data_IF_917452357411
#
_entry.id   IF_917452357411
#
_cell.length_a   1.000
_cell.length_b   1.000
_cell.length_c   1.000
_cell.angle_alpha   90.00
_cell.angle_beta   90.00
_cell.angle_gamma   90.00
#
_symmetry.space_group_name_H-M   'P 1'
#
loop_
_entity.id
_entity.type
_entity.pdbx_description
1 polymer ?
#
# COMPACT_ATOMS: atom_id res chain seq x y z
N UNK A 1 -1.52 -36.59 -11.56
CA UNK A 1 -0.93 -35.90 -12.82
C UNK A 1 -1.26 -34.19 -12.07
N UNK A 2 0.45 -33.52 -12.62
CA UNK A 2 0.97 -32.20 -11.80
C UNK A 2 0.06 -31.15 -12.60
N UNK A 3 -0.94 -31.19 -12.99
CA UNK A 3 -2.16 -30.39 -13.77
C UNK A 3 -2.96 -30.06 -12.69
N UNK A 4 -3.70 -31.10 -12.59
CA UNK A 4 -4.84 -31.12 -11.41
C UNK A 4 -4.46 -30.77 -10.40
N UNK A 5 -3.47 -31.45 -9.51
CA UNK A 5 -2.51 -30.61 -8.51
C UNK A 5 -2.53 -28.69 -8.40
N UNK A 6 -2.19 -28.44 -9.58
CA UNK A 6 -1.93 -27.07 -9.77
C UNK A 6 -3.33 -26.30 -9.48
N UNK A 7 -4.27 -27.00 -10.25
CA UNK A 7 -5.98 -26.50 -10.58
C UNK A 7 -6.52 -26.29 -9.73
N UNK A 8 -6.41 -27.29 -8.05
CA UNK A 8 -6.86 -27.83 -7.56
C UNK A 8 -6.36 -26.41 -6.28
N UNK A 9 -4.76 -26.07 -5.70
CA UNK A 9 -4.23 -25.28 -5.62
C UNK A 9 -5.10 -23.76 -5.79
N UNK A 10 -4.52 -23.83 -7.06
CA UNK A 10 -5.22 -22.21 -7.83
C UNK A 10 -6.89 -22.23 -6.94
N UNK A 11 -7.94 -22.81 -6.96
CA UNK A 11 -9.11 -23.33 -6.84
C UNK A 11 -9.00 -22.93 -5.20
N UNK A 12 -8.19 -23.56 -4.48
CA UNK A 12 -8.68 -23.15 -2.85
C UNK A 12 -7.76 -21.68 -2.66
N UNK A 13 -6.86 -21.20 -3.26
CA UNK A 13 -6.45 -20.01 -3.41
C UNK A 13 -7.33 -18.67 -3.48
N UNK A 14 -8.26 -19.22 -4.83
CA UNK A 14 -9.57 -18.55 -4.88
C UNK A 14 -10.61 -17.90 -4.56
N UNK A 15 -10.97 -19.72 -3.36
CA UNK A 15 -11.87 -19.73 -2.21
C UNK A 15 -11.33 -18.90 -1.09
N UNK A 16 -10.14 -18.48 -0.98
CA UNK A 16 -9.36 -18.50 0.59
C UNK A 16 -9.66 -16.99 0.36
N UNK A 17 -9.45 -15.87 -1.23
CA UNK A 17 -9.50 -14.68 -1.14
C UNK A 17 -10.94 -14.29 -1.30
N UNK A 18 -12.02 -15.30 -1.50
CA UNK A 18 -13.36 -14.68 -1.88
C UNK A 18 -13.71 -14.71 -0.18
N UNK A 19 -13.36 -15.58 0.93
CA UNK A 19 -14.07 -15.50 2.36
C UNK A 19 -13.40 -14.67 2.68
N UNK A 20 -12.14 -13.71 2.19
CA UNK A 20 -11.20 -12.93 2.93
C UNK A 20 -11.43 -11.74 2.68
N UNK A 21 -11.57 -11.33 1.26
CA UNK A 21 -11.39 -10.07 0.88
C UNK A 21 -12.45 -9.75 -0.01
N UNK A 22 -13.01 -8.21 0.03
CA UNK A 22 -14.36 -7.61 -0.58
C UNK A 22 -13.61 -7.51 -2.60
N UNK A 23 -14.77 -8.23 -2.87
CA UNK A 23 -14.58 -8.00 -4.66
C UNK A 23 -15.65 -7.09 -5.26
N UNK A 24 -16.45 -5.86 -4.01
CA UNK A 24 -17.15 -5.18 -5.02
C UNK A 24 -16.66 -3.79 -4.13
N UNK A 25 -17.36 -2.66 -4.46
CA UNK A 25 -17.01 -1.73 -3.14
C UNK A 25 -18.18 -1.84 -2.28
N UNK A 26 -18.30 -1.50 -1.21
CA UNK A 26 -19.12 -1.69 -0.06
C UNK A 26 -20.54 -0.41 -0.07
N UNK A 27 -19.78 0.86 -0.94
CA UNK A 27 -21.35 1.78 -0.95
C UNK A 27 -20.64 2.35 -2.52
N UNK A 28 -21.73 3.08 -3.17
CA UNK A 28 -21.72 4.49 -4.37
C UNK A 28 -20.46 5.42 -3.69
N UNK A 29 -20.35 5.94 -2.33
CA UNK A 29 -19.45 6.80 -2.09
C UNK A 29 -18.53 6.44 -1.95
N UNK A 30 -17.86 4.90 -1.49
CA UNK A 30 -16.48 4.21 -1.73
C UNK A 30 -16.48 4.10 -3.04
N UNK A 31 -16.71 3.60 -4.17
CA UNK A 31 -16.57 3.39 -5.38
C UNK A 31 -16.21 4.80 -5.80
N UNK A 32 -16.72 5.65 -5.60
CA UNK A 32 -16.49 7.33 -6.39
C UNK A 32 -15.32 7.40 -5.98
N UNK A 33 -14.53 7.29 -5.00
CA UNK A 33 -13.09 7.78 -4.20
C UNK A 33 -11.65 6.76 -4.18
N UNK A 34 -11.33 6.78 -5.27
CA UNK A 34 -10.13 5.62 -4.99
C UNK A 34 -9.03 6.35 -4.42
N UNK A 35 -8.37 5.50 -2.78
CA UNK A 35 -7.32 5.48 -1.89
C UNK A 35 -5.76 4.93 -2.51
N UNK A 36 -4.76 5.36 -2.74
CA UNK A 36 -3.83 5.15 -2.88
C UNK A 36 -3.03 4.50 -1.66
N UNK A 37 -2.23 3.87 -1.37
CA UNK A 37 -1.28 3.55 -0.51
C UNK A 37 -0.04 3.07 -0.70
N UNK A 38 0.74 3.86 0.03
CA UNK A 38 2.37 3.25 -0.02
C UNK A 38 2.75 2.73 0.97
N UNK A 39 2.99 1.49 1.37
CA UNK A 39 3.49 1.05 2.17
C UNK A 39 5.04 0.16 2.22
N UNK A 40 5.67 0.62 3.13
CA UNK A 40 6.72 0.12 2.97
C UNK A 40 7.08 -0.81 3.82
N UNK A 41 7.63 -2.46 3.33
CA UNK A 41 7.73 -4.23 3.85
C UNK A 41 8.90 -4.12 3.73
N UNK A 42 8.99 -5.52 5.12
CA UNK A 42 10.33 -5.83 5.20
C UNK A 42 10.31 -7.15 6.09
N UNK A 43 9.62 -7.15 6.46
CA UNK A 43 8.96 -8.82 7.80
C UNK A 43 7.83 -9.01 7.94
N UNK A 44 7.50 -9.90 8.64
CA UNK A 44 6.42 -10.13 9.42
C UNK A 44 5.02 -10.59 8.17
N UNK A 45 5.03 -11.10 6.97
CA UNK A 45 4.46 -11.58 6.17
C UNK A 45 2.69 -11.47 6.83
N UNK A 46 2.66 -12.82 7.48
CA UNK A 46 1.02 -12.51 8.25
C UNK A 46 0.22 -11.65 8.42
N UNK A 47 0.81 -10.49 9.57
CA UNK A 47 0.62 -9.52 10.16
C UNK A 47 0.24 -8.67 8.65
N UNK A 48 0.94 -8.37 7.61
CA UNK A 48 1.06 -7.63 6.58
C UNK A 48 -0.17 -7.95 6.36
N UNK A 49 -0.84 -9.55 5.70
CA UNK A 49 -1.53 -10.29 5.01
C UNK A 49 -2.87 -9.96 5.89
N UNK A 50 -2.87 -10.30 7.00
CA UNK A 50 -4.29 -10.12 7.40
C UNK A 50 -4.68 -8.49 7.87
N UNK A 51 -3.61 -7.51 8.17
CA UNK A 51 -4.19 -6.03 7.50
C UNK A 51 -4.36 -6.03 6.20
N UNK A 52 -3.85 -5.93 5.69
CA UNK A 52 -4.20 -6.06 4.24
C UNK A 52 -5.78 -6.37 3.93
N UNK A 53 -6.15 -7.71 4.66
CA UNK A 53 -7.45 -8.46 4.57
C UNK A 53 -8.47 -7.66 5.09
N UNK A 54 -8.27 -6.69 6.48
CA UNK A 54 -9.24 -5.81 7.05
C UNK A 54 -9.39 -4.46 6.18
N UNK A 55 -8.72 -3.98 5.54
CA UNK A 55 -8.65 -2.68 4.66
C UNK A 55 -8.72 -2.88 3.19
N UNK A 56 -8.63 -3.86 2.67
CA UNK A 56 -9.17 -4.29 1.08
C UNK A 56 -10.22 -3.72 0.98
N UNK A 57 -10.20 -2.89 -0.05
CA UNK A 57 -10.95 -2.43 -0.67
C UNK A 57 -10.89 -2.80 -2.54
N UNK A 58 -11.32 -3.19 -3.48
CA UNK A 58 -10.98 -3.33 -5.00
C UNK A 58 -10.99 -2.19 -5.65
N UNK A 59 -11.49 -1.13 -5.23
CA UNK A 59 -11.38 0.48 -6.11
C UNK A 59 -10.24 0.75 -5.62
N UNK A 60 -9.67 1.00 -4.25
CA UNK A 60 -8.25 1.68 -4.10
C UNK A 60 -7.33 1.12 -4.36
N UNK A 61 -6.10 1.37 -4.53
CA UNK A 61 -4.57 0.50 -4.72
C UNK A 61 -3.68 0.60 -4.14
N UNK A 62 -2.56 -0.43 -3.72
CA UNK A 62 -1.81 -0.76 -2.57
C UNK A 62 -0.56 -1.15 -2.91
N UNK A 63 0.14 -0.32 -2.90
CA UNK A 63 1.59 -0.36 -3.45
C UNK A 63 2.45 -0.83 -2.56
N UNK A 64 3.39 -1.69 -2.33
CA UNK A 64 3.99 -2.51 -0.90
C UNK A 64 5.73 -1.95 -1.86
N UNK A 65 6.58 -1.10 -1.00
CA UNK A 65 7.95 -0.89 -1.52
C UNK A 65 8.33 -2.21 -0.71
N UNK A 66 9.29 -3.01 -1.24
CA UNK A 66 9.99 -4.04 0.11
C UNK A 66 11.57 -3.29 0.04
N UNK A 67 11.82 -3.51 1.38
CA UNK A 67 12.70 -2.90 1.90
C UNK A 67 13.88 -3.84 1.57
N UNK A 68 15.50 -3.37 1.05
CA UNK A 68 16.35 -4.35 0.80
C UNK A 68 16.85 -5.45 1.94
N UNK A 69 16.21 -4.93 3.68
CA UNK A 69 16.40 -5.64 4.64
C UNK A 69 15.38 -7.09 4.43
N UNK A 70 14.46 -7.07 3.66
CA UNK A 70 13.77 -8.11 3.39
C UNK A 70 14.47 -9.76 2.85
N UNK A 71 14.20 -10.59 3.54
CA UNK A 71 14.38 -11.34 2.90
C UNK A 71 13.85 -11.96 1.81
N UNK A 72 14.97 -13.11 0.66
CA UNK A 72 14.38 -13.32 -0.33
C UNK A 72 12.68 -14.11 -0.56
N UNK A 73 12.79 -14.68 0.68
CA UNK A 73 11.48 -15.80 0.81
C UNK A 73 10.55 -14.46 1.27
N UNK A 74 10.04 -13.58 1.90
CA UNK A 74 9.23 -12.92 2.38
C UNK A 74 9.17 -11.99 0.99
N UNK A 75 10.33 -11.24 0.14
CA UNK A 75 10.00 -10.47 -1.20
C UNK A 75 8.97 -12.09 -2.22
N UNK A 76 9.22 -12.89 -2.06
CA UNK A 76 8.35 -14.17 -3.22
C UNK A 76 7.08 -14.04 -2.58
N UNK A 77 6.64 -14.03 -1.35
CA UNK A 77 5.34 -13.65 -0.56
C UNK A 77 4.99 -12.71 -1.11
N UNK A 78 5.23 -11.46 -0.97
CA UNK A 78 4.74 -10.33 -1.53
C UNK A 78 4.45 -10.46 -2.94
N UNK A 79 5.47 -10.69 -3.49
CA UNK A 79 5.04 -11.43 -4.99
C UNK A 79 4.04 -11.99 -5.61
N UNK A 80 4.16 -13.18 -4.56
CA UNK A 80 2.67 -14.20 -4.65
C UNK A 80 1.64 -13.44 -4.48
N UNK A 81 0.96 -12.62 -3.61
CA UNK A 81 0.54 -11.97 -2.78
C UNK A 81 -0.62 -11.00 -4.39
N UNK A 82 0.86 -10.31 -4.47
CA UNK A 82 0.75 -8.77 -5.93
C UNK A 82 0.22 -9.89 -7.23
N UNK A 83 0.53 -11.20 -7.75
CA UNK A 83 -0.32 -11.65 -8.19
C UNK A 83 -2.09 -12.25 -8.45
N UNK A 84 -2.10 -12.24 -7.36
CA UNK A 84 -3.74 -12.27 -6.74
C UNK A 84 -4.47 -11.53 -7.04
N UNK A 85 -4.11 -10.26 -6.86
CA UNK A 85 -5.07 -9.12 -6.95
C UNK A 85 -3.99 -7.69 -8.34
N UNK A 86 -5.50 -6.92 -8.79
CA UNK A 86 -4.93 -6.46 -10.07
C UNK A 86 -4.05 -4.77 -9.37
N UNK A 87 -4.57 -4.93 -8.64
CA UNK A 87 -4.28 -3.29 -7.74
C UNK A 87 -3.17 -3.17 -6.98
N UNK A 88 -2.59 -4.36 -6.82
CA UNK A 88 -1.36 -4.34 -5.91
C UNK A 88 -0.46 -4.20 -6.89
N UNK A 89 0.53 -3.54 -6.55
CA UNK A 89 1.19 -2.70 -7.20
C UNK A 89 3.03 -3.15 -6.52
N UNK A 90 3.84 -4.04 -6.85
CA UNK A 90 5.13 -4.19 -6.44
C UNK A 90 6.17 -3.04 -7.18
N UNK A 91 6.89 -2.24 -6.79
CA UNK A 91 7.55 -1.30 -7.84
C UNK A 91 8.86 -1.85 -8.22
N UNK A 92 9.51 -2.00 -9.27
CA UNK A 92 10.90 -2.36 -9.40
C UNK A 92 11.73 -2.24 -8.69
N UNK A 93 12.38 -2.67 -8.15
CA UNK A 93 13.31 -2.55 -6.81
C UNK A 93 14.34 -1.52 -7.76
N UNK A 94 14.37 -0.21 -7.50
CA UNK A 94 15.14 0.76 -8.11
C UNK A 94 15.78 1.08 -6.49
N UNK A 95 17.50 0.49 -6.64
CA UNK A 95 18.52 1.46 -5.99
C UNK A 95 19.63 0.24 -5.06
N UNK A 96 20.54 -0.34 -5.17
CA UNK A 96 21.65 -0.55 -4.53
C UNK A 96 21.73 1.31 -3.92
N UNK A 97 22.95 1.01 -2.92
CA UNK A 97 22.65 2.72 -2.28
C UNK A 97 24.00 2.13 -1.80
N UNK A 98 25.31 2.80 -1.92
CA UNK A 98 26.13 4.08 -1.94
C UNK A 98 25.82 5.63 -1.43
N UNK A 99 25.72 5.19 -0.05
CA UNK A 99 26.03 7.41 0.12
C UNK A 99 24.48 7.57 0.38
N UNK A 100 24.18 7.97 1.27
CA UNK A 100 24.05 9.38 1.99
C UNK A 100 22.09 10.08 1.77
N UNK A 101 21.21 9.45 1.32
CA UNK A 101 20.37 10.06 1.24
C UNK A 101 19.15 8.55 2.16
N UNK A 102 18.10 9.68 2.52
CA UNK A 102 17.25 8.91 3.65
C UNK A 102 16.62 8.03 3.24
N UNK A 103 16.67 6.48 3.41
CA UNK A 103 15.89 5.02 2.27
C UNK A 103 14.76 4.95 2.25
N UNK A 104 14.05 5.93 3.09
CA UNK A 104 12.78 5.27 3.42
C UNK A 104 11.97 6.17 2.82
N UNK A 105 12.03 7.43 2.15
CA UNK A 105 11.86 8.44 1.31
C UNK A 105 12.04 7.60 -0.25
N UNK A 106 12.95 7.49 -0.77
CA UNK A 106 13.48 6.65 -1.99
C UNK A 106 12.10 5.49 -1.79
N UNK A 107 11.79 4.60 -0.75
CA UNK A 107 11.20 3.30 -0.76
C UNK A 107 9.24 4.18 -1.35
N UNK A 108 8.84 4.95 -0.82
CA UNK A 108 7.70 5.64 -0.62
C UNK A 108 8.00 6.56 -2.05
N UNK A 109 8.67 7.29 -2.79
CA UNK A 109 8.57 7.47 -4.28
C UNK A 109 8.53 6.70 -5.27
N UNK A 110 9.19 5.19 -4.83
CA UNK A 110 9.14 4.58 -5.95
C UNK A 110 7.44 3.80 -5.82
N UNK A 111 7.15 3.69 -5.54
CA UNK A 111 5.31 3.95 -5.36
C UNK A 111 4.49 4.99 -5.84
N UNK A 112 5.11 5.95 -5.91
CA UNK A 112 4.63 7.37 -6.70
C UNK A 112 4.59 7.14 -7.79
N UNK A 113 6.16 6.89 -8.38
CA UNK A 113 6.32 6.43 -9.48
C UNK A 113 5.48 5.74 -10.38
N UNK A 114 5.36 4.78 -9.80
CA UNK A 114 4.87 3.35 -10.12
C UNK A 114 3.45 4.10 -10.94
N UNK A 115 2.78 4.40 -9.75
CA UNK A 115 0.91 4.84 -9.85
C UNK A 115 1.46 5.78 -11.01
N UNK A 116 2.24 6.93 -10.95
CA UNK A 116 1.92 7.64 -11.90
C UNK A 116 2.70 6.98 -13.64
N UNK A 117 3.38 6.46 -13.72
CA UNK A 117 3.71 5.78 -14.55
C UNK A 117 2.64 4.52 -14.81
N UNK A 118 2.13 3.73 -14.61
CA UNK A 118 1.02 3.52 -14.50
C UNK A 118 -0.54 3.82 -14.85
N UNK A 119 -0.47 5.51 -15.01
CA UNK A 119 -1.59 6.37 -15.22
C UNK A 119 -2.30 6.32 -14.03
N UNK A 120 -2.48 5.51 -13.60
CA UNK A 120 -3.71 5.27 -11.71
C UNK A 120 -4.12 6.61 -11.46
N UNK A 121 -5.61 6.53 -11.56
CA UNK A 121 -6.18 7.56 -10.69
C UNK A 121 -6.77 7.19 -9.76
N UNK A 122 -5.96 7.84 -8.59
CA UNK A 122 -6.36 7.71 -7.33
C UNK A 122 -6.33 9.57 -6.85
N UNK A 123 -7.04 9.33 -5.31
CA UNK A 123 -7.47 11.13 -5.35
C UNK A 123 -6.37 11.24 -3.94
N UNK A 124 -6.51 10.66 -3.05
CA UNK A 124 -4.95 10.50 -1.90
C UNK A 124 -4.78 9.40 -2.10
N UNK A 125 -3.43 9.50 -1.42
CA UNK A 125 -1.96 8.67 -1.04
C UNK A 125 -1.96 8.49 0.29
N UNK A 126 -1.98 7.48 1.12
CA UNK A 126 -1.69 7.09 2.74
C UNK A 126 -0.12 6.40 2.51
N UNK A 127 0.87 6.82 3.26
CA UNK A 127 1.60 5.97 3.60
C UNK A 127 1.94 5.39 4.78
N UNK A 128 2.59 4.19 4.83
CA UNK A 128 2.12 3.51 5.77
C UNK A 128 3.72 2.79 6.19
N UNK A 129 3.91 2.40 7.62
CA UNK A 129 5.30 1.24 7.59
C UNK A 129 4.97 0.54 7.76
N UNK A 130 6.11 -0.97 7.89
CA UNK A 130 5.24 -2.23 8.17
C UNK A 130 4.61 -2.62 9.07
N UNK A 131 4.79 -1.83 10.53
CA UNK A 131 3.55 -2.36 11.36
C UNK A 131 2.41 -1.29 11.69
N UNK A 132 1.83 -0.63 10.58
CA UNK A 132 1.07 0.84 10.73
C UNK A 132 -0.13 -0.10 10.99
N UNK A 133 -1.12 0.44 11.64
CA UNK A 133 -2.79 -0.33 11.78
C UNK A 133 -3.10 1.05 11.61
N UNK A 134 -4.59 0.66 9.89
CA UNK A 134 -5.52 1.39 9.87
C UNK A 134 -6.40 1.44 11.14
N UNK A 135 -7.02 2.57 11.83
CA UNK A 135 -8.01 2.78 12.35
C UNK A 135 -9.36 3.38 12.38
N UNK A 136 -9.56 3.50 11.00
CA UNK A 136 -10.61 4.14 10.23
C UNK A 136 -10.74 3.12 9.12
N UNK A 137 -12.48 2.88 9.20
CA UNK A 137 -12.98 1.96 7.75
C UNK A 137 -12.48 2.77 6.55
N UNK A 138 -12.82 2.36 5.76
CA UNK A 138 -12.21 2.92 3.92
C UNK A 138 -13.57 3.90 3.96
N UNK A 139 -14.84 3.71 4.25
CA UNK A 139 -16.14 4.70 4.50
C UNK A 139 -15.35 6.22 5.34
N UNK A 140 -15.13 5.76 6.69
CA UNK A 140 -14.62 7.25 7.29
C UNK A 140 -13.36 7.93 6.64
N UNK A 141 -12.36 6.95 6.09
CA UNK A 141 -10.95 7.76 4.83
C UNK A 141 -11.42 8.79 4.63
N UNK A 142 -13.06 8.36 3.55
CA UNK A 142 -13.46 8.96 2.21
C UNK A 142 -13.70 10.28 3.08
N UNK A 143 -14.33 10.10 3.83
CA UNK A 143 -15.60 11.18 4.44
C UNK A 143 -14.24 12.23 5.08
N UNK A 144 -13.19 11.50 5.73
CA UNK A 144 -12.10 12.55 6.03
C UNK A 144 -11.66 13.48 5.16
N UNK A 145 -11.11 12.68 3.65
CA UNK A 145 -10.76 13.21 2.70
C UNK A 145 -11.46 14.37 1.91
N UNK A 146 -13.03 13.89 1.76
CA UNK A 146 -14.19 15.07 1.28
C UNK A 146 -14.03 16.14 2.31
N UNK A 147 -14.06 16.56 3.53
CA UNK A 147 -13.72 17.60 4.33
C UNK A 147 -11.96 17.83 4.04
N UNK A 148 -11.03 17.31 3.59
CA UNK A 148 -9.65 17.79 3.31
C UNK A 148 -9.98 18.58 2.25
N UNK A 149 -11.06 17.78 0.95
CA UNK A 149 -11.20 18.77 -0.12
C UNK A 149 -9.54 19.29 -0.91
N UNK A 150 -9.00 18.14 -1.20
CA UNK A 150 -7.31 18.44 -1.90
C UNK A 150 -6.15 18.85 -1.03
N UNK A 151 -6.45 19.27 -0.11
CA UNK A 151 -5.72 19.55 0.87
C UNK A 151 -4.80 18.15 1.30
N UNK A 152 -3.36 18.76 1.72
CA UNK A 152 -2.41 17.53 2.20
C UNK A 152 -2.76 17.90 3.59
N UNK A 153 -2.62 16.31 4.71
CA UNK A 153 -2.66 16.83 6.16
C UNK A 153 -1.67 15.48 6.12
N UNK A 154 0.02 16.50 6.65
CA UNK A 154 1.14 16.21 6.88
C UNK A 154 1.42 16.78 8.11
N UNK A 155 1.93 15.94 8.99
CA UNK A 155 2.89 16.64 10.52
C UNK A 155 4.22 16.60 10.13
N UNK A 156 4.65 18.28 10.37
CA UNK A 156 5.93 18.92 10.07
C UNK A 156 6.99 19.65 11.79
N UNK A 157 7.69 18.67 12.20
CA UNK A 157 8.45 19.41 13.16
C UNK A 157 9.42 20.42 12.85
N UNK A 158 9.31 21.81 12.88
CA UNK A 158 10.37 22.84 13.21
C UNK A 158 11.76 21.52 14.34
N UNK A 159 12.35 21.40 13.89
CA UNK A 159 13.02 20.55 15.21
C UNK A 159 14.55 21.70 14.98
N UNK A 160 14.28 23.00 15.65
CA UNK A 160 15.83 23.63 15.74
C UNK A 160 16.17 22.74 16.94
N UNK A 161 17.71 22.26 16.62
CA UNK A 161 18.50 21.50 17.29
C UNK A 161 17.21 20.79 19.11
N UNK A 162 16.93 19.95 18.78
CA UNK A 162 17.43 18.42 19.50
C UNK A 162 16.64 17.31 19.03
N UNK A 163 17.91 16.15 19.39
CA UNK A 163 17.12 14.92 18.15
C UNK A 163 15.87 14.46 18.64
N UNK A 164 14.85 14.74 17.85
CA UNK A 164 13.48 13.52 18.37
C UNK A 164 13.20 13.43 16.83
N UNK A 165 13.20 11.91 16.39
CA UNK A 165 13.10 11.58 15.24
C UNK A 165 11.41 11.46 15.11
N UNK A 166 10.89 13.03 14.48
CA UNK A 166 9.08 12.66 13.97
C UNK A 166 8.99 11.28 12.93
N UNK A 167 8.32 10.94 12.67
CA UNK A 167 7.84 10.17 11.87
C UNK A 167 6.48 11.04 11.31
N UNK A 168 7.08 11.24 9.92
CA UNK A 168 6.04 11.80 8.84
C UNK A 168 5.27 10.71 8.25
N UNK A 169 4.27 10.93 8.90
CA UNK A 169 3.03 10.49 8.42
C UNK A 169 2.15 11.33 7.33
N UNK A 170 1.69 10.98 6.13
CA UNK A 170 1.70 12.00 5.24
C UNK A 170 0.29 11.44 4.27
N UNK A 171 -1.16 12.10 4.12
CA UNK A 171 -2.24 11.89 3.48
C UNK A 171 -1.85 13.13 2.17
N UNK A 172 -1.02 12.47 1.00
CA UNK A 172 -0.93 13.71 -0.17
C UNK A 172 -2.27 13.23 -1.41
N UNK A 173 -2.81 14.64 -0.86
CA UNK A 173 -3.80 15.00 -2.00
C UNK A 173 -2.92 14.71 -3.56
N UNK A 174 -3.78 14.10 -4.32
CA UNK A 174 -3.26 14.16 -6.09
C UNK A 174 -2.83 15.30 -6.60
N UNK A 175 -1.77 15.78 -6.60
CA UNK A 175 -1.55 16.80 -7.38
C UNK A 175 -2.51 17.22 -8.54
N UNK A 176 -3.24 18.19 -8.89
CA UNK A 176 -4.14 18.25 -10.12
C UNK A 176 -3.01 19.44 -10.77
N UNK A 177 -2.26 19.24 -11.93
CA UNK A 177 -1.84 20.21 -12.47
C UNK A 177 -2.77 19.81 -13.97
#
# INVERSE_FOLDING_TARGET
NILTIKTIFQWIVKQFIHVTFFKNPLSEEEKAISIAYARIVYKDYRFLEAELATNYHPQNYYCFAVDLKANENFYKKIKSLSNCFNNIIIPKLLFSVNSLVKEWERLFMSCFKELINKKIKWEYILTLQNYDIQIKTNKELIQIFKLLNGACDAEYDFSGELDTKGYVQTSLAYPFC
#
